data_IF_996908369795
#
_entry.id   IF_996908369795
#
_cell.length_a   1.000
_cell.length_b   1.000
_cell.length_c   1.000
_cell.angle_alpha   90.00
_cell.angle_beta   90.00
_cell.angle_gamma   90.00
#
_symmetry.space_group_name_H-M   'P 1'
#
loop_
_entity.id
_entity.type
_entity.pdbx_description
1 polymer ?
#
# COMPACT_ATOMS: atom_id res chain seq x y z
N UNK A 1 34.51 -35.94 -25.66
CA UNK A 1 34.27 -35.10 -25.01
C UNK A 1 33.88 -33.81 -26.04
N UNK A 2 32.72 -33.61 -26.08
CA UNK A 2 32.55 -32.29 -26.68
C UNK A 2 32.46 -30.76 -25.98
N UNK A 3 33.13 -30.47 -25.80
CA UNK A 3 33.10 -29.08 -25.16
C UNK A 3 32.27 -28.38 -25.50
N UNK A 4 30.70 -28.07 -25.08
CA UNK A 4 29.85 -27.11 -25.28
C UNK A 4 30.10 -25.63 -24.44
N UNK A 5 30.90 -24.83 -25.37
CA UNK A 5 31.00 -23.33 -25.84
C UNK A 5 29.25 -22.80 -25.38
N UNK A 6 29.15 -22.55 -24.31
CA UNK A 6 27.86 -21.90 -23.91
C UNK A 6 27.82 -20.48 -24.19
N UNK A 7 27.21 -20.85 -25.37
CA UNK A 7 27.59 -18.88 -25.90
C UNK A 7 26.71 -17.96 -25.05
N UNK A 8 27.94 -17.05 -24.27
CA UNK A 8 27.63 -15.72 -23.61
C UNK A 8 26.61 -14.60 -24.00
N UNK A 9 25.77 -15.04 -24.74
CA UNK A 9 24.41 -14.17 -24.74
C UNK A 9 24.04 -13.17 -24.03
N UNK A 10 24.55 -11.80 -23.99
CA UNK A 10 23.98 -10.97 -23.14
C UNK A 10 22.03 -11.46 -23.06
N UNK A 11 22.14 -11.55 -21.85
CA UNK A 11 20.59 -12.48 -21.41
C UNK A 11 20.05 -10.50 -21.60
N UNK A 12 18.60 -10.67 -22.11
CA UNK A 12 18.12 -9.47 -22.43
C UNK A 12 17.70 -8.78 -21.16
N UNK A 13 17.98 -7.69 -20.60
CA UNK A 13 17.83 -6.94 -19.51
C UNK A 13 16.38 -7.03 -18.99
N UNK A 14 15.75 -7.80 -18.48
CA UNK A 14 14.67 -6.71 -17.03
C UNK A 14 13.14 -7.26 -17.56
N UNK A 15 12.68 -5.98 -18.56
CA UNK A 15 11.38 -5.92 -18.60
C UNK A 15 10.42 -6.91 -19.27
N UNK A 16 10.95 -7.68 -20.18
CA UNK A 16 10.22 -8.30 -20.38
C UNK A 16 9.55 -10.18 -19.43
N UNK A 17 10.39 -9.89 -18.71
CA UNK A 17 10.83 -11.44 -17.88
C UNK A 17 10.33 -10.97 -16.49
N UNK A 18 10.12 -9.57 -15.91
CA UNK A 18 9.28 -9.12 -14.96
C UNK A 18 8.21 -9.24 -15.29
N UNK A 19 7.58 -8.64 -16.56
CA UNK A 19 6.29 -8.61 -17.40
C UNK A 19 5.38 -10.09 -17.07
N UNK A 20 6.25 -11.36 -17.12
CA UNK A 20 6.20 -12.35 -17.17
C UNK A 20 5.78 -12.78 -15.57
N UNK A 21 6.25 -12.48 -14.40
CA UNK A 21 5.97 -12.84 -13.32
C UNK A 21 4.67 -12.29 -12.35
N UNK A 22 4.54 -10.95 -13.29
CA UNK A 22 3.46 -10.29 -13.20
C UNK A 22 2.61 -11.12 -13.55
N UNK A 23 2.14 -11.30 -14.89
CA UNK A 23 0.83 -12.43 -15.59
C UNK A 23 0.90 -13.34 -14.70
N UNK A 24 1.92 -14.08 -14.09
CA UNK A 24 2.14 -14.87 -12.71
C UNK A 24 1.01 -14.62 -12.38
N UNK A 25 0.94 -13.95 -11.66
CA UNK A 25 0.80 -13.39 -10.19
C UNK A 25 -0.49 -13.08 -10.55
N UNK A 26 -0.74 -12.57 -11.66
CA UNK A 26 -2.41 -12.14 -12.12
C UNK A 26 -3.16 -13.17 -12.08
N UNK A 27 -2.75 -14.22 -12.91
CA UNK A 27 -3.30 -15.58 -12.86
C UNK A 27 -3.95 -16.67 -11.58
N UNK A 28 -2.72 -16.30 -10.72
CA UNK A 28 -2.97 -17.05 -9.79
C UNK A 28 -3.71 -16.29 -8.55
N UNK A 29 -3.70 -14.81 -8.97
CA UNK A 29 -4.91 -13.98 -8.30
C UNK A 29 -6.38 -14.05 -8.91
N UNK A 30 -6.35 -14.56 -9.71
CA UNK A 30 -7.24 -14.69 -10.10
C UNK A 30 -8.38 -15.54 -10.20
N UNK A 31 -7.92 -16.94 -9.12
CA UNK A 31 -8.28 -17.87 -8.34
C UNK A 31 -8.78 -17.15 -7.10
N UNK A 32 -8.02 -16.55 -6.16
CA UNK A 32 -8.07 -16.08 -5.07
C UNK A 32 -8.71 -14.49 -5.01
N UNK A 33 -10.27 -14.74 -5.52
CA UNK A 33 -10.90 -13.39 -6.00
C UNK A 33 -11.54 -12.89 -4.46
N UNK A 34 -11.66 -13.83 -3.68
CA UNK A 34 -11.89 -13.71 -2.06
C UNK A 34 -10.96 -13.11 -1.28
N UNK A 35 -9.68 -13.51 -1.66
CA UNK A 35 -8.83 -12.37 -0.88
C UNK A 35 -8.62 -11.14 -1.12
N UNK A 36 -9.51 -10.83 -2.35
CA UNK A 36 -9.03 -9.58 -3.30
C UNK A 36 -10.30 -8.73 -2.52
N UNK A 37 -11.52 -9.28 -2.69
CA UNK A 37 -12.82 -8.66 -1.59
C UNK A 37 -12.52 -8.40 -0.26
N UNK A 38 -11.82 -9.57 0.56
CA UNK A 38 -11.70 -9.21 2.09
C UNK A 38 -10.45 -8.07 2.00
N UNK A 39 -9.50 -7.44 0.92
CA UNK A 39 -8.57 -6.46 1.01
C UNK A 39 -9.22 -5.56 1.35
N UNK A 40 -9.85 -5.09 0.90
CA UNK A 40 -10.82 -3.84 0.28
C UNK A 40 -12.20 -3.39 1.25
N UNK A 41 -12.37 -4.81 1.93
CA UNK A 41 -13.86 -4.35 2.59
C UNK A 41 -13.17 -3.77 4.19
N UNK A 42 -12.13 -4.14 4.70
CA UNK A 42 -11.48 -3.59 6.00
C UNK A 42 -11.68 -2.00 5.90
N UNK A 43 -10.76 -1.38 4.93
CA UNK A 43 -10.77 0.06 4.79
C UNK A 43 -12.22 0.34 4.65
N UNK A 44 -13.33 -0.18 3.72
CA UNK A 44 -14.46 0.36 3.22
C UNK A 44 -15.59 0.29 4.70
N UNK A 45 -15.35 -0.69 5.89
CA UNK A 45 -16.16 -0.68 6.88
C UNK A 45 -15.18 -0.05 8.18
N UNK A 46 -14.13 0.48 8.13
CA UNK A 46 -13.79 1.60 8.66
C UNK A 46 -14.63 2.71 8.39
N UNK A 47 -14.31 2.85 7.57
CA UNK A 47 -14.69 4.33 6.25
C UNK A 47 -16.28 4.22 6.85
N UNK A 48 -17.36 3.76 6.68
CA UNK A 48 -18.72 3.29 7.05
C UNK A 48 -18.72 3.67 8.69
N UNK A 49 -17.89 2.50 10.13
CA UNK A 49 -18.18 2.62 10.94
C UNK A 49 -17.91 4.15 11.74
N UNK A 50 -17.00 4.34 11.12
CA UNK A 50 -16.11 5.69 11.81
C UNK A 50 -16.77 7.17 11.43
N UNK A 51 -17.34 7.19 9.50
CA UNK A 51 -17.97 7.72 9.30
C UNK A 51 -19.26 8.13 9.78
N UNK A 52 -20.00 7.25 9.68
CA UNK A 52 -21.61 7.42 10.53
C UNK A 52 -21.20 7.03 12.08
N UNK A 53 -20.40 6.47 12.87
CA UNK A 53 -20.61 6.40 14.34
C UNK A 53 -19.99 7.37 14.79
N UNK A 54 -18.70 7.86 14.34
CA UNK A 54 -18.04 9.08 15.03
C UNK A 54 -18.49 10.14 14.67
N UNK A 55 -18.93 10.20 13.19
CA UNK A 55 -19.81 11.33 12.65
C UNK A 55 -20.73 12.03 13.11
N UNK A 56 -21.82 11.36 13.67
CA UNK A 56 -22.69 11.16 14.09
C UNK A 56 -22.61 12.22 16.00
N UNK A 57 -21.42 11.49 16.25
CA UNK A 57 -20.79 12.32 18.01
C UNK A 57 -19.93 13.78 17.49
N UNK A 58 -19.04 13.67 16.64
CA UNK A 58 -18.23 14.33 16.36
C UNK A 58 -18.64 15.72 15.30
N UNK A 59 -19.76 15.84 14.88
CA UNK A 59 -20.26 16.08 13.68
C UNK A 59 -19.42 16.61 12.58
N UNK A 60 -18.96 18.03 13.01
CA UNK A 60 -18.21 18.70 11.71
C UNK A 60 -16.87 18.85 12.80
N UNK A 61 -15.41 18.96 11.78
CA UNK A 61 -13.90 19.07 11.93
C UNK A 61 -13.47 20.26 11.29
N UNK A 62 -12.94 20.78 11.82
CA UNK A 62 -11.96 22.00 11.18
C UNK A 62 -10.72 21.08 10.29
N UNK A 63 -10.66 21.54 9.32
CA UNK A 63 -9.55 20.64 8.37
C UNK A 63 -8.49 21.92 8.30
N UNK A 64 -7.45 21.33 8.10
CA UNK A 64 -6.07 22.64 8.40
C UNK A 64 -6.36 23.41 7.54
N UNK A 65 -7.01 23.25 6.16
CA UNK A 65 -7.42 24.56 5.97
C UNK A 65 -8.27 25.45 6.17
N UNK A 66 -8.48 25.32 7.54
CA UNK A 66 -9.73 25.74 8.51
C UNK A 66 -11.06 26.38 8.22
N UNK A 67 -11.28 25.04 7.31
CA UNK A 67 -12.58 24.93 6.57
C UNK A 67 -13.43 24.11 7.77
N UNK A 68 -14.79 23.82 8.05
CA UNK A 68 -15.84 22.79 8.43
C UNK A 68 -16.30 21.87 7.35
N UNK A 69 -15.67 20.52 7.54
CA UNK A 69 -16.14 19.58 6.83
C UNK A 69 -16.51 18.53 7.49
N UNK A 70 -17.78 17.62 7.35
CA UNK A 70 -17.86 16.39 7.89
C UNK A 70 -16.85 15.48 8.47
N UNK A 71 -16.65 15.02 9.28
CA UNK A 71 -15.51 14.21 10.17
C UNK A 71 -15.53 12.75 8.77
N UNK A 72 -16.90 12.35 8.20
CA UNK A 72 -16.34 11.24 7.33
C UNK A 72 -15.66 12.13 6.11
N UNK A 73 -15.64 12.77 5.27
CA UNK A 73 -15.10 13.63 4.47
C UNK A 73 -13.60 14.09 4.69
N UNK A 74 -13.01 14.08 6.53
CA UNK A 74 -11.92 13.83 6.62
C UNK A 74 -11.30 13.53 6.63
N UNK A 75 -11.83 11.75 7.33
CA UNK A 75 -10.91 10.54 7.46
C UNK A 75 -10.75 10.26 6.29
N UNK A 76 -11.57 10.47 5.18
CA UNK A 76 -11.58 9.43 4.08
C UNK A 76 -10.43 9.40 3.14
N UNK A 77 -9.38 10.65 2.48
CA UNK A 77 -8.35 10.78 2.04
C UNK A 77 -7.58 10.08 3.04
N UNK A 78 -7.25 9.71 4.10
CA UNK A 78 -6.50 9.42 5.46
C UNK A 78 -6.40 7.79 4.96
N UNK A 79 -7.65 6.88 5.18
CA UNK A 79 -8.10 5.74 5.01
C UNK A 79 -7.85 5.46 3.69
N UNK A 80 -8.01 5.69 2.66
CA UNK A 80 -7.33 5.42 1.25
C UNK A 80 -5.82 5.78 1.66
N UNK A 81 -5.28 6.48 1.87
CA UNK A 81 -3.58 6.14 2.02
C UNK A 81 -2.91 4.90 3.05
N UNK A 82 -3.70 5.34 3.98
CA UNK A 82 -3.73 3.63 4.87
C UNK A 82 -4.13 2.51 4.23
N UNK A 83 -5.41 2.30 3.53
CA UNK A 83 -5.37 1.40 2.89
C UNK A 83 -4.29 0.52 1.52
N UNK A 84 -3.45 1.84 0.76
CA UNK A 84 -2.65 1.65 0.29
C UNK A 84 -1.23 1.36 0.48
N UNK A 85 -1.18 1.73 1.48
CA UNK A 85 0.01 1.38 2.73
C UNK A 85 0.06 -0.29 3.24
N UNK A 86 -1.10 -0.24 3.66
CA UNK A 86 -1.12 -1.71 4.13
C UNK A 86 -0.97 -2.77 3.33
N UNK A 87 -2.01 -2.51 2.00
CA UNK A 87 -1.46 -3.39 0.65
C UNK A 87 -0.24 -3.38 0.66
N UNK A 88 0.55 -2.16 0.14
CA UNK A 88 2.03 -1.90 -0.09
C UNK A 88 2.85 -2.94 0.75
N UNK A 89 3.19 -2.86 1.99
CA UNK A 89 3.52 -3.68 3.30
C UNK A 89 3.34 -5.12 3.09
N UNK A 90 1.80 -5.63 3.23
CA UNK A 90 1.13 -7.12 3.04
C UNK A 90 1.72 -7.83 2.18
N UNK A 91 1.65 -7.27 0.94
CA UNK A 91 1.99 -7.64 -0.75
C UNK A 91 3.66 -8.06 -0.48
N UNK A 92 4.45 -6.56 -0.20
CA UNK A 92 5.57 -7.42 0.12
C UNK A 92 6.32 -7.83 0.95
N UNK A 93 5.59 -7.96 1.82
CA UNK A 93 6.02 -8.87 2.99
C UNK A 93 5.56 -10.08 2.98
N UNK A 94 4.25 -10.45 3.56
CA UNK A 94 3.68 -11.78 3.52
C UNK A 94 3.63 -12.58 2.29
N UNK A 95 3.34 -11.67 1.44
CA UNK A 95 3.29 -12.79 0.07
C UNK A 95 4.54 -13.01 -0.17
N UNK A 96 5.59 -12.09 -0.33
CA UNK A 96 7.07 -12.56 -0.82
C UNK A 96 7.73 -13.20 0.14
N UNK A 97 7.57 -13.17 1.48
CA UNK A 97 8.15 -13.88 2.30
C UNK A 97 7.71 -15.49 2.16
N UNK A 98 6.03 -15.49 2.07
CA UNK A 98 5.46 -17.12 1.98
C UNK A 98 5.93 -17.71 0.37
N UNK A 99 6.51 -16.68 -0.74
CA UNK A 99 7.04 -17.52 -1.58
C UNK A 99 8.19 -17.94 -1.50
N UNK A 100 9.28 -17.23 -0.79
CA UNK A 100 10.90 -17.19 -0.73
C UNK A 100 10.98 -18.40 0.22
N UNK A 101 10.47 -18.17 1.33
CA UNK A 101 10.46 -19.38 2.46
C UNK A 101 10.14 -20.48 2.75
N UNK A 102 8.86 -20.45 2.32
CA UNK A 102 7.79 -21.40 2.50
C UNK A 102 7.18 -22.37 0.99
N UNK A 103 7.20 -21.45 -0.22
CA UNK A 103 6.43 -22.32 -1.48
C UNK A 103 7.87 -22.92 -2.22
N UNK A 104 9.21 -21.60 -1.75
CA UNK A 104 10.38 -22.00 -2.29
C UNK A 104 10.65 -21.79 -3.97
N UNK A 105 9.69 -20.52 -3.71
CA UNK A 105 9.09 -20.48 -5.59
C UNK A 105 10.29 -19.38 -6.41
N UNK A 106 11.17 -18.90 -5.69
CA UNK A 106 12.08 -18.13 -6.11
C UNK A 106 13.23 -19.10 -6.72
N UNK A 107 13.23 -20.36 -5.74
CA UNK A 107 14.61 -21.12 -6.28
C UNK A 107 13.89 -21.48 -7.56
N UNK A 108 13.02 -22.31 -7.96
CA UNK A 108 12.66 -22.64 -9.21
C UNK A 108 12.90 -21.44 -10.35
N UNK A 109 11.99 -20.06 -10.11
CA UNK A 109 12.50 -18.94 -10.99
C UNK A 109 13.30 -18.38 -11.39
N UNK A 110 14.93 -18.67 -10.17
CA UNK A 110 16.12 -18.31 -10.30
C UNK A 110 16.76 -19.83 -11.37
N UNK A 111 16.39 -20.78 -11.23
CA UNK A 111 16.52 -21.83 -12.36
C UNK A 111 16.52 -21.06 -13.57
N UNK A 112 15.77 -20.57 -13.97
CA UNK A 112 15.35 -20.06 -15.23
C UNK A 112 16.10 -19.02 -15.51
N UNK A 113 16.41 -17.72 -16.91
CA UNK A 113 17.20 -16.98 -17.04
C UNK A 113 16.51 -15.66 -16.57
N UNK A 114 15.68 -15.52 -15.18
CA UNK A 114 15.04 -14.73 -14.59
C UNK A 114 16.24 -14.38 -13.75
N UNK A 115 16.65 -13.23 -13.08
CA UNK A 115 17.42 -12.67 -12.48
C UNK A 115 16.85 -12.09 -11.29
N UNK A 116 17.69 -11.95 -10.13
CA UNK A 116 16.89 -11.09 -8.74
C UNK A 116 16.15 -10.14 -9.08
N UNK A 117 16.76 -9.51 -10.06
CA UNK A 117 16.13 -7.61 -9.76
C UNK A 117 14.94 -7.94 -11.20
N UNK A 118 14.83 -8.87 -11.62
CA UNK A 118 13.33 -9.44 -12.34
C UNK A 118 12.29 -9.62 -11.23
N UNK A 119 12.74 -10.03 -10.41
CA UNK A 119 11.85 -10.87 -9.37
C UNK A 119 11.43 -9.84 -8.48
N UNK A 120 11.97 -8.59 -8.16
CA UNK A 120 11.90 -7.67 -7.15
C UNK A 120 11.18 -6.62 -8.13
N UNK A 121 11.55 -6.40 -9.49
CA UNK A 121 10.47 -5.55 -9.92
C UNK A 121 9.56 -6.24 -10.60
N UNK A 122 9.32 -7.42 -10.83
CA UNK A 122 8.02 -7.80 -10.92
C UNK A 122 6.97 -8.04 -9.72
N UNK A 123 7.41 -8.44 -8.78
CA UNK A 123 6.75 -8.61 -7.20
C UNK A 123 6.17 -7.11 -6.76
N UNK A 124 7.41 -5.96 -6.70
CA UNK A 124 6.90 -4.78 -6.67
C UNK A 124 5.78 -3.58 -7.51
N UNK A 125 5.75 -4.32 -8.71
CA UNK A 125 4.71 -4.05 -10.42
C UNK A 125 3.64 -4.59 -9.72
N UNK A 126 4.04 -6.31 -9.17
CA UNK A 126 2.21 -6.59 -8.70
C UNK A 126 1.95 -6.18 -7.78
N UNK A 127 2.35 -5.39 -6.27
CA UNK A 127 2.23 -4.78 -5.32
C UNK A 127 1.15 -3.85 -5.43
N UNK A 128 2.04 -2.91 -6.73
CA UNK A 128 1.43 -1.83 -7.19
C UNK A 128 -0.20 -1.52 -7.92
N UNK A 129 0.20 -2.56 -8.55
CA UNK A 129 -1.28 -2.76 -9.22
C UNK A 129 -2.22 -3.35 -8.32
N UNK A 130 -2.05 -4.51 -7.40
CA UNK A 130 -3.25 -4.38 -6.18
C UNK A 130 -3.29 -3.76 -5.63
N UNK A 131 -2.61 -2.82 -5.02
CA UNK A 131 -2.87 -1.56 -4.28
C UNK A 131 -3.34 -0.40 -4.94
N UNK A 132 -3.57 -0.05 -6.27
CA UNK A 132 -3.84 0.73 -6.85
C UNK A 132 -5.19 0.17 -7.20
N UNK A 133 -5.51 -1.16 -7.34
CA UNK A 133 -6.66 -1.68 -7.82
C UNK A 133 -7.80 -1.06 -6.47
N UNK A 134 -7.23 -1.73 -5.13
CA UNK A 134 -7.82 -1.12 -3.63
C UNK A 134 -8.03 -0.37 -3.73
N UNK A 135 -7.32 0.62 -3.78
CA UNK A 135 -7.22 2.47 -3.72
C UNK A 135 -7.99 2.82 -4.42
N UNK A 136 -8.44 1.97 -5.96
CA UNK A 136 -9.73 2.75 -6.89
C UNK A 136 -11.02 2.48 -6.62
N UNK A 137 -11.20 1.00 -5.90
CA UNK A 137 -12.07 0.57 -5.20
C UNK A 137 -12.93 1.04 -4.30
N UNK A 138 -11.61 1.73 -3.33
CA UNK A 138 -12.32 2.29 -1.90
C UNK A 138 -12.78 3.98 -2.76
N UNK A 139 -11.73 4.24 -3.64
CA UNK A 139 -12.16 6.14 -3.97
C UNK A 139 -13.72 5.73 -4.79
N UNK A 140 -14.30 4.64 -4.99
CA UNK A 140 -15.03 4.48 -6.32
C UNK A 140 -16.11 4.31 -4.89
N UNK A 141 -16.40 3.34 -4.13
CA UNK A 141 -17.02 3.35 -2.73
C UNK A 141 -17.36 4.97 -2.00
N UNK A 142 -16.56 5.44 -1.87
CA UNK A 142 -16.08 6.72 -1.12
C UNK A 142 -16.78 8.26 -2.32
N UNK A 143 -16.63 7.61 -3.69
CA UNK A 143 -17.38 8.78 -4.57
C UNK A 143 -18.90 8.62 -4.06
N UNK A 144 -19.10 7.04 -4.41
CA UNK A 144 -20.61 6.45 -4.09
C UNK A 144 -21.62 7.29 -2.96
N UNK A 145 -20.51 7.19 -2.18
CA UNK A 145 -21.27 7.81 -1.17
C UNK A 145 -21.40 9.33 -0.65
N UNK A 146 -20.93 9.46 -1.84
CA UNK A 146 -20.95 11.42 -1.40
C UNK A 146 -19.67 11.88 -0.80
N UNK A 147 -18.82 11.27 -0.64
CA UNK A 147 -17.60 11.86 0.43
C UNK A 147 -16.52 12.40 -0.59
N UNK A 148 -16.71 12.30 -2.06
CA UNK A 148 -15.98 13.16 -2.63
C UNK A 148 -16.37 14.50 -3.26
N UNK A 149 -16.21 15.66 -2.73
CA UNK A 149 -17.13 16.97 -3.55
C UNK A 149 -16.54 17.09 -4.79
N UNK A 150 -15.29 17.03 -5.11
CA UNK A 150 -14.31 17.03 -6.29
C UNK A 150 -14.08 16.55 -7.06
N UNK A 151 -13.53 16.18 -8.36
CA UNK A 151 -12.94 15.90 -9.89
C UNK A 151 -11.52 15.83 -9.28
N UNK A 152 -11.27 17.00 -8.61
CA UNK A 152 -9.72 16.69 -7.72
C UNK A 152 -9.31 15.74 -6.86
N UNK A 153 -10.45 15.26 -6.17
CA UNK A 153 -10.33 13.81 -5.78
C UNK A 153 -10.03 12.54 -5.96
N UNK A 154 -9.60 12.29 -7.42
CA UNK A 154 -9.10 11.48 -8.58
C UNK A 154 -7.74 11.82 -8.56
N UNK A 155 -6.93 12.91 -8.21
CA UNK A 155 -5.77 12.98 -7.70
C UNK A 155 -5.38 11.90 -6.33
N UNK A 156 -5.94 11.36 -5.38
CA UNK A 156 -5.84 10.56 -4.72
C UNK A 156 -5.71 9.79 -4.93
N UNK A 157 -6.01 8.52 -6.00
CA UNK A 157 -5.44 7.94 -6.57
C UNK A 157 -3.92 8.03 -6.80
N UNK A 158 -3.35 8.89 -7.88
CA UNK A 158 -2.05 8.26 -8.00
C UNK A 158 -0.64 8.76 -7.09
N UNK A 159 -1.64 9.15 -5.56
CA UNK A 159 -1.03 9.53 -4.47
C UNK A 159 -0.89 8.35 -3.56
N UNK A 160 -1.91 7.31 -3.50
CA UNK A 160 -2.66 6.44 -3.09
C UNK A 160 -0.85 5.23 -3.64
N UNK A 161 -1.29 5.12 -5.31
CA UNK A 161 -0.22 4.44 -5.75
C UNK A 161 1.52 4.83 -5.56
N UNK A 162 1.47 5.81 -5.14
CA UNK A 162 2.94 6.41 -4.98
C UNK A 162 3.20 6.09 -3.19
N UNK A 163 2.27 6.09 -2.65
CA UNK A 163 2.47 5.22 -0.95
C UNK A 163 2.64 4.08 -1.25
N UNK A 164 1.46 3.70 -1.78
CA UNK A 164 1.96 1.61 -1.81
C UNK A 164 3.40 1.61 -2.63
N UNK A 165 3.89 2.12 -3.35
CA UNK A 165 5.03 1.94 -3.66
C UNK A 165 6.04 2.08 -2.67
N UNK A 166 6.48 3.21 -2.41
CA UNK A 166 7.25 4.04 -1.27
C UNK A 166 7.28 2.44 -0.06
N UNK A 167 6.13 1.89 0.77
CA UNK A 167 5.89 1.14 1.36
C UNK A 167 6.23 -0.17 0.82
N UNK A 168 5.37 -0.56 -0.24
CA UNK A 168 6.11 -2.07 -1.39
C UNK A 168 7.76 -1.84 -1.37
N UNK A 169 8.91 -0.97 -1.07
CA UNK A 169 9.50 -1.31 -1.70
C UNK A 169 10.54 -0.84 -0.37
N UNK A 170 9.96 -0.44 1.01
CA UNK A 170 10.29 -0.50 2.65
C UNK A 170 10.24 -1.81 2.46
N UNK A 171 8.70 -2.44 2.82
CA UNK A 171 8.58 -3.61 2.96
C UNK A 171 8.73 -5.12 2.61
N UNK A 172 9.56 -5.06 0.73
CA UNK A 172 10.48 -5.54 -0.08
C UNK A 172 11.70 -5.80 0.74
N UNK A 173 12.09 -4.80 1.06
CA UNK A 173 13.65 -4.33 2.01
C UNK A 173 13.32 -5.23 3.59
N UNK A 174 12.40 -4.65 4.31
CA UNK A 174 12.17 -5.61 5.59
C UNK A 174 12.42 -7.04 5.20
N UNK A 175 11.45 -7.51 4.20
CA UNK A 175 11.66 -8.64 4.15
C UNK A 175 13.03 -9.86 4.10
N UNK A 176 13.85 -9.35 3.38
CA UNK A 176 15.28 -9.77 3.35
C UNK A 176 15.70 -10.20 4.66
N UNK A 177 15.10 -9.26 5.69
CA UNK A 177 16.29 -9.50 6.80
C UNK A 177 15.01 -10.49 7.66
N UNK A 178 14.14 -10.51 7.73
CA UNK A 178 13.10 -11.70 8.12
C UNK A 178 13.67 -13.20 8.05
N UNK A 179 13.74 -13.65 9.39
CA UNK A 179 13.84 -15.02 9.30
C UNK A 179 12.73 -16.43 9.60
N UNK A 180 11.93 -15.83 10.57
CA UNK A 180 10.65 -16.52 10.60
C UNK A 180 9.78 -15.96 10.47
N UNK A 181 8.75 -16.43 10.68
CA UNK A 181 6.93 -16.09 11.06
C UNK A 181 6.89 -15.26 12.22
N UNK A 182 7.43 -15.30 13.13
CA UNK A 182 7.48 -14.76 14.51
C UNK A 182 8.49 -13.11 14.44
N UNK A 183 9.08 -12.59 13.20
CA UNK A 183 9.57 -11.27 12.77
C UNK A 183 8.48 -10.62 12.39
N UNK A 184 7.57 -11.20 11.97
CA UNK A 184 6.13 -10.53 11.10
C UNK A 184 6.07 -9.37 11.64
N UNK A 185 6.09 -10.04 13.63
CA UNK A 185 5.28 -8.74 14.75
C UNK A 185 6.22 -7.72 14.84
N UNK A 186 7.35 -7.67 14.50
CA UNK A 186 8.43 -6.48 14.26
C UNK A 186 7.63 -5.63 13.11
N UNK A 187 7.46 -6.42 12.20
CA UNK A 187 6.25 -5.02 11.34
C UNK A 187 5.45 -4.28 11.42
N UNK A 188 4.40 -5.07 12.11
CA UNK A 188 3.30 -4.74 13.03
C UNK A 188 3.34 -4.11 13.87
N UNK A 189 4.58 -4.23 14.49
CA UNK A 189 4.50 -3.20 15.95
C UNK A 189 5.38 -1.69 15.12
N UNK A 190 5.96 -1.80 13.96
CA UNK A 190 6.50 -0.36 13.26
C UNK A 190 5.13 -0.23 12.30
N UNK A 191 4.13 -0.83 11.70
CA UNK A 191 3.12 -0.25 10.93
C UNK A 191 2.18 0.21 11.76
N UNK A 192 1.97 -0.19 13.12
CA UNK A 192 0.36 -0.08 13.99
C UNK A 192 0.42 1.27 14.75
N UNK A 193 1.37 1.64 15.01
CA UNK A 193 1.90 3.07 15.80
C UNK A 193 1.72 4.31 14.61
N UNK A 194 2.50 4.04 13.66
CA UNK A 194 2.77 5.01 12.10
C UNK A 194 1.10 5.23 11.61
N UNK A 195 0.25 4.13 12.02
CA UNK A 195 -1.19 4.31 10.99
C UNK A 195 -1.51 5.22 12.49
N UNK A 196 -1.90 5.04 13.63
CA UNK A 196 -2.36 5.50 15.04
C UNK A 196 -1.94 7.15 15.15
N UNK A 197 -0.50 7.44 14.76
CA UNK A 197 -0.17 8.76 15.04
C UNK A 197 0.24 9.50 13.04
N UNK A 198 -0.21 8.68 12.43
CA UNK A 198 -0.07 9.32 11.12
C UNK A 198 -1.99 10.86 11.17
N UNK A 199 -2.09 11.60 11.70
CA UNK A 199 -3.46 12.52 12.07
C UNK A 199 -4.46 11.92 10.57
N UNK A 200 -4.40 10.31 11.39
CA UNK A 200 -5.67 9.69 9.94
C UNK A 200 -7.30 9.99 10.47
N UNK A 201 -7.26 9.69 12.05
CA UNK A 201 -8.35 9.71 12.88
C UNK A 201 -8.68 11.49 13.33
N UNK A 202 -7.18 12.24 13.53
CA UNK A 202 -7.92 13.48 14.37
C UNK A 202 -6.71 14.72 13.56
N UNK A 203 -6.96 15.50 13.57
CA UNK A 203 -6.61 16.73 12.71
C UNK A 203 -5.39 16.87 13.91
N UNK A 204 -4.39 17.37 13.16
CA UNK A 204 -2.74 17.77 13.98
C UNK A 204 -2.89 18.95 14.97
N UNK A 205 -3.56 19.37 15.12
CA UNK A 205 -3.88 20.73 15.91
C UNK A 205 -4.40 19.88 17.73
N UNK A 206 -5.30 18.84 17.11
CA UNK A 206 -5.79 18.09 18.21
C UNK A 206 -4.61 17.21 19.21
N UNK A 207 -3.38 16.83 18.63
CA UNK A 207 -2.16 16.68 19.34
C UNK A 207 -1.32 17.67 19.77
N UNK A 208 -1.00 17.09 21.59
CA UNK A 208 0.14 17.44 22.09
C UNK A 208 1.53 18.13 21.35
N UNK A 209 2.02 19.05 21.35
CA UNK A 209 2.94 20.09 20.56
C UNK A 209 4.19 18.74 20.77
N UNK A 210 4.70 18.01 21.50
CA UNK A 210 5.88 17.13 21.49
C UNK A 210 5.26 16.01 20.43
N UNK A 211 4.03 15.64 20.54
CA UNK A 211 3.22 14.40 19.65
C UNK A 211 3.57 15.06 18.01
N UNK A 212 3.21 16.27 17.66
CA UNK A 212 3.22 16.82 16.39
C UNK A 212 4.21 16.78 15.97
N UNK A 213 5.33 17.11 16.38
CA UNK A 213 6.22 16.64 15.88
C UNK A 213 7.04 15.82 15.34
N UNK A 214 6.24 14.20 16.05
CA UNK A 214 6.37 13.30 15.38
C UNK A 214 5.57 12.84 14.66
N UNK A 215 4.27 13.07 14.40
CA UNK A 215 3.41 13.10 13.74
C UNK A 215 4.07 13.56 11.86
N UNK A 216 4.45 14.91 12.08
CA UNK A 216 5.18 15.41 10.35
C UNK A 216 6.41 15.07 10.15
N UNK A 217 6.99 13.97 11.35
CA UNK A 217 7.92 13.15 10.71
C UNK A 217 7.46 12.09 10.06
N UNK A 218 6.50 11.24 10.21
CA UNK A 218 5.55 10.24 9.71
C UNK A 218 5.91 10.28 8.19
N UNK A 219 6.36 9.34 7.60
CA UNK A 219 6.77 9.17 6.10
C UNK A 219 4.81 9.29 5.83
N UNK A 220 3.94 8.50 6.65
CA UNK A 220 2.77 8.65 6.15
C UNK A 220 1.71 9.69 5.93
N UNK A 221 1.80 10.97 7.02
CA UNK A 221 1.70 12.20 6.97
C UNK A 221 2.15 13.28 5.96
N UNK A 222 3.66 12.85 6.05
CA UNK A 222 4.43 13.88 4.91
C UNK A 222 4.14 13.16 3.53
N UNK A 223 3.24 12.17 3.04
CA UNK A 223 2.97 11.65 1.58
C UNK A 223 1.85 12.84 1.29
N UNK A 224 2.36 13.56 0.12
CA UNK A 224 1.62 14.79 -0.99
C UNK A 224 0.00 14.30 -0.51
N UNK A 225 -0.53 15.09 0.02
CA UNK A 225 -1.99 15.18 0.54
C UNK A 225 -2.39 16.18 -0.61
N UNK A 226 -3.39 15.99 -1.09
CA UNK A 226 -4.14 17.28 -2.16
C UNK A 226 -4.64 18.00 -1.74
N UNK A 227 -4.34 18.72 -0.55
CA UNK A 227 -4.67 20.03 0.54
C UNK A 227 -3.54 21.07 0.24
N UNK A 228 -2.22 20.35 0.28
CA UNK A 228 -1.20 21.34 -0.21
C UNK A 228 -1.27 22.19 -1.51
N UNK A 229 -1.74 21.84 -2.13
CA UNK A 229 -1.71 22.39 -3.95
C UNK A 229 -2.56 24.16 -3.43
N UNK A 230 -2.99 24.10 -2.42
CA UNK A 230 -3.86 25.63 -2.14
C UNK A 230 -3.28 26.72 -1.38
N UNK A 231 -2.18 26.53 -1.43
CA UNK A 231 -1.33 27.69 -0.81
C UNK A 231 -0.50 28.43 -2.01
#
# INVERSE_FOLDING_TARGET
MSRQTGSLLPRPAGAGLARTLVERNALSFRRQWVAFVTGFTEPVFYLFSLGVGLGALVGQVTSDAGQQVPYAVFVAPAMLATSAMNAGVMDSTFNVFFKLKYAKLYDSVLATPMGPRDVAIGEVTWSLLRGGAYAAVFLLVAWLAGLVPSWWGLLALPAAVFVAFAFSAVGMFATTYLRSWVDFDYINLAVQPMFLLSATFFPLAAYPGWAQWLVQACLLYTSPSPRDRTR
#
